data_IF_439809859341
#
_entry.id   IF_439809859341
#
_cell.length_a   1.000
_cell.length_b   1.000
_cell.length_c   1.000
_cell.angle_alpha   90.00
_cell.angle_beta   90.00
_cell.angle_gamma   90.00
#
_symmetry.space_group_name_H-M   'P 1'
#
loop_
_entity.id
_entity.type
_entity.pdbx_description
1 polymer ?
#
# COMPACT_ATOMS: atom_id res chain seq x y z
N UNK A 1 33.87 10.30 13.80
CA UNK A 1 32.83 10.20 13.41
C UNK A 1 31.66 10.93 14.01
N UNK A 2 30.20 11.52 13.80
CA UNK A 2 29.51 12.34 14.35
C UNK A 2 28.84 11.37 14.74
N UNK A 3 27.83 12.14 16.03
CA UNK A 3 27.06 11.13 16.29
C UNK A 3 25.96 10.51 15.78
N UNK A 4 25.50 10.92 14.41
CA UNK A 4 24.43 10.34 13.55
C UNK A 4 25.19 9.68 12.92
N UNK A 5 26.53 9.75 12.37
CA UNK A 5 27.67 8.18 11.88
C UNK A 5 27.30 6.80 12.78
N UNK A 6 27.82 7.13 14.18
CA UNK A 6 27.54 6.14 15.24
C UNK A 6 26.31 5.39 15.13
N UNK A 7 25.05 6.24 14.68
CA UNK A 7 23.05 5.78 14.52
C UNK A 7 23.30 5.14 13.63
N UNK A 8 23.59 5.50 12.63
CA UNK A 8 23.83 4.88 11.07
C UNK A 8 24.53 3.33 11.62
N UNK A 9 25.20 3.52 11.85
CA UNK A 9 26.44 2.38 12.46
C UNK A 9 25.18 0.91 13.11
N UNK A 10 25.03 1.69 14.10
CA UNK A 10 23.95 1.02 14.87
C UNK A 10 22.94 0.19 14.15
N UNK A 11 21.95 0.92 13.55
CA UNK A 11 21.29 0.33 12.56
C UNK A 11 21.76 -0.67 11.58
N UNK A 12 22.72 -0.40 11.17
CA UNK A 12 23.21 -1.49 9.88
C UNK A 12 24.01 -2.70 10.79
N UNK A 13 24.22 -2.25 11.39
CA UNK A 13 24.87 -3.44 12.67
C UNK A 13 23.40 -4.43 13.02
N UNK A 14 22.29 -3.76 13.20
CA UNK A 14 21.21 -4.84 14.27
C UNK A 14 20.58 -5.49 13.09
N UNK A 15 20.60 -4.86 11.75
CA UNK A 15 20.22 -5.20 10.20
C UNK A 15 20.84 -6.17 9.28
N UNK A 16 22.34 -6.65 10.12
CA UNK A 16 22.84 -7.63 9.51
C UNK A 16 22.99 -8.62 10.25
N UNK A 17 21.64 -8.90 11.73
CA UNK A 17 21.42 -10.45 11.93
C UNK A 17 20.26 -10.85 11.12
N UNK A 18 20.42 -12.17 10.74
CA UNK A 18 19.13 -12.66 10.54
C UNK A 18 17.57 -12.69 10.96
N UNK A 19 17.91 -12.60 12.89
CA UNK A 19 16.76 -12.68 13.47
C UNK A 19 17.14 -10.75 14.11
N UNK A 20 16.43 -9.94 13.79
CA UNK A 20 16.09 -8.42 14.21
C UNK A 20 15.54 -8.83 15.62
N UNK A 21 16.88 -8.05 16.61
CA UNK A 21 16.29 -8.05 17.69
C UNK A 21 15.29 -6.61 17.77
N UNK A 22 13.90 -6.92 17.93
CA UNK A 22 12.57 -5.60 18.46
C UNK A 22 13.01 -4.83 19.53
N UNK A 23 13.29 -4.99 20.35
CA UNK A 23 13.99 -4.39 21.64
C UNK A 23 14.97 -3.49 21.60
N UNK A 24 16.09 -3.71 20.77
CA UNK A 24 17.07 -2.70 20.51
C UNK A 24 16.61 -2.42 19.40
N UNK A 25 15.89 -2.45 18.68
CA UNK A 25 15.06 -1.76 17.43
C UNK A 25 14.34 -0.66 17.90
N UNK A 26 13.18 -0.76 19.08
CA UNK A 26 12.68 0.06 19.88
C UNK A 26 13.56 1.01 20.05
N UNK A 27 14.60 0.59 21.07
CA UNK A 27 15.46 1.84 22.02
C UNK A 27 16.24 2.37 20.94
N UNK A 28 17.00 2.25 19.70
CA UNK A 28 17.64 3.00 18.87
C UNK A 28 16.53 3.88 17.80
N UNK A 29 15.40 3.70 17.66
CA UNK A 29 14.57 4.09 17.22
C UNK A 29 13.63 5.34 18.01
N UNK A 30 13.52 5.48 18.98
CA UNK A 30 12.55 5.95 19.71
C UNK A 30 13.40 7.54 20.31
N UNK A 31 15.01 7.72 19.71
CA UNK A 31 15.64 8.50 19.03
C UNK A 31 15.61 9.79 18.00
N UNK A 32 14.48 8.39 17.15
CA UNK A 32 14.79 9.60 15.86
C UNK A 32 15.20 8.47 14.07
N UNK A 33 14.68 7.75 13.90
CA UNK A 33 15.45 6.86 12.68
C UNK A 33 15.74 7.71 11.41
N UNK A 34 17.27 7.31 11.24
CA UNK A 34 17.50 7.91 9.69
C UNK A 34 17.03 8.14 8.93
N UNK A 35 17.51 8.64 7.60
CA UNK A 35 17.17 8.80 6.52
C UNK A 35 17.74 7.73 5.01
N UNK A 36 19.11 7.49 5.57
CA UNK A 36 19.85 7.52 4.79
C UNK A 36 20.00 5.58 4.51
N UNK A 37 20.17 5.03 3.78
CA UNK A 37 20.35 3.61 2.80
C UNK A 37 19.15 3.17 3.72
N UNK A 38 17.91 3.39 3.30
CA UNK A 38 17.06 2.99 3.51
C UNK A 38 16.53 2.88 5.13
N UNK A 39 17.09 2.64 5.88
CA UNK A 39 17.32 2.64 7.14
C UNK A 39 15.77 2.57 7.74
N UNK A 40 15.23 4.13 7.51
CA UNK A 40 13.71 4.54 8.08
C UNK A 40 12.56 3.82 7.67
N UNK A 41 12.66 3.24 6.36
CA UNK A 41 11.48 2.45 5.28
C UNK A 41 11.75 0.94 5.83
N UNK A 42 12.78 0.71 6.66
CA UNK A 42 12.79 -0.69 7.61
C UNK A 42 12.82 -0.90 9.01
N UNK A 43 12.82 0.25 9.30
CA UNK A 43 12.78 0.43 10.79
C UNK A 43 10.99 0.28 10.97
N UNK A 44 10.11 1.02 9.92
CA UNK A 44 9.14 1.54 9.77
C UNK A 44 8.25 0.39 9.50
N UNK A 45 8.62 -0.24 8.47
CA UNK A 45 8.15 -2.16 8.19
C UNK A 45 8.19 -3.00 9.50
N UNK A 46 9.46 -2.90 9.70
CA UNK A 46 8.95 -3.89 11.04
C UNK A 46 8.29 -3.28 12.37
N UNK A 47 8.52 -2.12 13.00
CA UNK A 47 7.73 -1.63 14.07
C UNK A 47 6.54 -1.47 13.65
N UNK A 48 5.73 -1.68 12.69
CA UNK A 48 4.60 -1.66 12.45
C UNK A 48 4.11 -3.12 11.74
N UNK A 49 4.63 -3.92 12.51
CA UNK A 49 4.40 -5.24 12.01
C UNK A 49 4.10 -5.73 10.57
N UNK A 50 4.60 -5.03 9.49
CA UNK A 50 4.74 -5.11 8.15
C UNK A 50 5.96 -6.24 8.05
N UNK A 51 6.71 -6.46 8.27
CA UNK A 51 8.06 -7.50 8.19
C UNK A 51 8.05 -8.44 9.12
N UNK A 52 8.13 -9.69 8.81
CA UNK A 52 8.62 -10.28 10.53
C UNK A 52 10.21 -9.96 10.93
N UNK A 53 10.54 -10.53 12.30
CA UNK A 53 11.55 -10.03 12.69
C UNK A 53 13.09 -11.05 12.00
N UNK A 54 12.45 -12.01 11.32
CA UNK A 54 13.33 -12.95 10.83
C UNK A 54 13.16 -13.30 9.32
N UNK A 55 14.53 -12.06 8.84
CA UNK A 55 14.61 -11.97 7.48
C UNK A 55 14.60 -12.83 6.63
N UNK A 56 15.55 -13.76 6.75
CA UNK A 56 15.20 -15.08 6.02
C UNK A 56 13.55 -15.61 5.46
N UNK A 57 12.78 -15.36 6.11
CA UNK A 57 10.80 -15.17 5.39
C UNK A 57 10.89 -13.97 4.57
N UNK A 58 11.52 -12.96 4.59
CA UNK A 58 10.92 -11.70 3.85
C UNK A 58 10.78 -11.77 2.22
N UNK A 59 11.84 -12.50 1.66
CA UNK A 59 10.91 -12.86 0.42
C UNK A 59 9.43 -13.49 -0.13
N UNK A 60 9.06 -14.71 0.59
CA UNK A 60 8.58 -15.39 0.26
C UNK A 60 7.19 -14.66 0.96
N UNK A 61 7.04 -13.83 2.22
CA UNK A 61 6.05 -13.19 3.08
C UNK A 61 5.85 -12.11 1.92
N UNK A 62 6.59 -11.28 1.34
CA UNK A 62 6.63 -9.74 0.83
C UNK A 62 5.96 -10.60 -0.33
N UNK A 63 6.52 -11.22 -1.40
CA UNK A 63 5.96 -11.99 -2.22
C UNK A 63 4.25 -12.24 -2.13
N UNK A 64 4.01 -13.41 -0.77
CA UNK A 64 2.27 -13.60 -0.43
C UNK A 64 1.85 -12.04 -0.10
N UNK A 65 2.27 -10.81 0.68
CA UNK A 65 1.68 -9.88 0.99
C UNK A 65 1.43 -9.01 -0.74
N UNK A 66 1.91 -8.80 -1.29
CA UNK A 66 1.86 -8.41 -2.71
C UNK A 66 0.55 -9.28 -3.06
N UNK A 67 0.72 -10.51 -3.80
CA UNK A 67 0.07 -11.18 -4.12
C UNK A 67 -1.83 -11.02 -3.73
N UNK A 68 -1.61 -10.94 -2.43
CA UNK A 68 -2.86 -10.72 -1.86
C UNK A 68 -3.50 -9.66 -2.01
N UNK A 69 -2.58 -8.38 -1.92
CA UNK A 69 -2.64 -7.02 -2.42
C UNK A 69 -3.55 -6.97 -3.49
N UNK A 70 -3.38 -7.28 -4.41
CA UNK A 70 -3.43 -7.59 -6.08
C UNK A 70 -4.92 -8.74 -6.05
N UNK A 71 -4.71 -9.54 -5.34
CA UNK A 71 -6.15 -10.12 -5.30
C UNK A 71 -7.19 -8.72 -4.72
N UNK A 72 -7.16 -8.63 -3.86
CA UNK A 72 -7.85 -7.44 -3.43
C UNK A 72 -8.12 -5.97 -4.15
N UNK A 73 -7.53 -6.04 -4.99
CA UNK A 73 -7.50 -4.91 -5.98
C UNK A 73 -8.54 -5.38 -7.14
N UNK A 74 -8.42 -6.68 -7.94
CA UNK A 74 -9.15 -7.15 -8.63
C UNK A 74 -10.37 -7.47 -7.95
N UNK A 75 -10.84 -7.49 -7.03
CA UNK A 75 -12.49 -8.22 -6.10
C UNK A 75 -12.77 -6.66 -5.59
N UNK A 76 -12.04 -5.52 -5.45
CA UNK A 76 -12.37 -4.50 -4.66
C UNK A 76 -12.92 -3.26 -5.66
N UNK A 77 -12.12 -3.45 -7.12
CA UNK A 77 -12.56 -2.25 -8.23
C UNK A 77 -13.79 -3.73 -9.24
N UNK A 78 -15.27 -3.02 -8.49
CA UNK A 78 -16.40 -3.62 -9.64
C UNK A 78 -16.44 -3.02 -10.74
N UNK A 79 -16.18 -3.70 -11.89
CA UNK A 79 -16.77 -2.73 -13.26
C UNK A 79 -18.24 -3.28 -13.77
N UNK A 80 -19.64 -2.87 -13.41
CA UNK A 80 -20.58 -3.82 -13.95
C UNK A 80 -20.43 -3.68 -15.41
N UNK A 81 -20.50 -5.09 -15.79
CA UNK A 81 -20.54 -5.49 -16.79
C UNK A 81 -19.46 -6.37 -17.96
N UNK A 82 -18.47 -6.73 -17.01
CA UNK A 82 -17.26 -7.42 -17.28
C UNK A 82 -17.73 -8.69 -16.61
N UNK A 83 -18.02 -8.68 -15.74
CA UNK A 83 -18.57 -10.13 -14.77
C UNK A 83 -19.22 -11.11 -15.28
N UNK A 84 -20.52 -10.72 -16.57
CA UNK A 84 -21.96 -11.21 -16.86
C UNK A 84 -21.04 -11.93 -18.16
N UNK A 85 -20.77 -13.47 -18.26
CA UNK A 85 -20.44 -14.02 -19.19
C UNK A 85 -21.85 -14.06 -20.20
N UNK A 86 -21.49 -13.37 -21.35
CA UNK A 86 -22.21 -13.80 -22.55
C UNK A 86 -23.62 -13.99 -22.75
N UNK A 87 -24.45 -13.79 -21.14
CA UNK A 87 -26.19 -13.77 -21.46
C UNK A 87 -26.37 -12.45 -20.91
N UNK A 88 -26.77 -11.44 -21.72
CA UNK A 88 -27.54 -10.26 -20.80
C UNK A 88 -28.35 -10.05 -20.05
N UNK A 89 -28.02 -10.37 -18.42
CA UNK A 89 -29.47 -9.88 -17.40
C UNK A 89 -29.52 -8.69 -18.02
N UNK A 90 -30.70 -8.42 -19.08
CA UNK A 90 -31.43 -7.28 -18.87
C UNK A 90 -31.92 -6.75 -17.88
N UNK A 91 -31.52 -7.37 -16.82
CA UNK A 91 -32.46 -7.10 -14.98
C UNK A 91 -31.09 -5.92 -14.63
N UNK A 92 -29.95 -5.86 -14.95
CA UNK A 92 -29.09 -5.08 -14.50
C UNK A 92 -28.30 -4.35 -15.21
N UNK A 93 -28.72 -2.73 -15.11
CA UNK A 93 -28.52 -2.14 -15.59
C UNK A 93 -28.24 -0.40 -14.88
N UNK A 94 -27.26 0.52 -15.84
CA UNK A 94 -27.43 1.61 -14.53
C UNK A 94 -27.94 2.20 -14.03
N UNK A 95 -29.39 2.13 -14.56
CA UNK A 95 -30.43 2.99 -14.22
C UNK A 95 -31.54 2.13 -12.68
N UNK A 96 -30.70 0.59 -12.49
CA UNK A 96 -31.92 0.24 -11.96
C UNK A 96 -31.36 0.21 -10.50
N UNK A 97 -32.76 0.92 -10.07
CA UNK A 97 -32.95 0.74 -8.86
C UNK A 97 -32.96 -0.28 -7.63
N UNK A 98 -32.74 -1.70 -8.24
CA UNK A 98 -32.49 -2.09 -6.93
C UNK A 98 -31.21 -2.77 -6.17
N UNK A 99 -31.54 -2.67 -4.98
CA UNK A 99 -30.23 -2.51 -4.13
C UNK A 99 -29.32 -3.58 -4.15
N UNK A 100 -29.30 -4.67 -4.75
CA UNK A 100 -28.56 -5.49 -5.37
C UNK A 100 -27.91 -5.26 -6.34
N UNK A 101 -28.51 -4.27 -7.47
CA UNK A 101 -27.84 -3.83 -8.60
C UNK A 101 -26.20 -3.51 -8.36
N UNK A 102 -25.36 -4.34 -9.76
CA UNK A 102 -24.22 -4.09 -9.43
C UNK A 102 -23.22 -2.44 -10.03
N UNK A 103 -24.60 -2.09 -10.69
CA UNK A 103 -24.94 -0.28 -10.91
C UNK A 103 -24.73 0.17 -9.65
N UNK A 104 -25.84 -0.12 -8.69
CA UNK A 104 -26.01 0.88 -7.33
C UNK A 104 -24.72 0.86 -6.41
N UNK A 105 -23.98 -0.37 -6.50
CA UNK A 105 -22.66 -0.65 -5.98
C UNK A 105 -21.46 0.52 -6.71
N UNK A 106 -21.19 0.21 -7.96
CA UNK A 106 -20.30 1.06 -8.72
C UNK A 106 -21.04 2.57 -8.32
N UNK A 107 -21.88 3.28 -8.54
CA UNK A 107 -21.94 4.37 -8.44
C UNK A 107 -21.66 5.03 -7.06
N UNK A 108 -22.01 4.35 -5.92
CA UNK A 108 -21.80 4.17 -4.45
C UNK A 108 -20.02 4.97 -4.21
N UNK A 109 -19.19 3.32 -4.96
CA UNK A 109 -17.85 3.28 -4.81
C UNK A 109 -17.49 4.40 -5.55
N UNK A 110 -17.92 4.94 -7.10
CA UNK A 110 -17.30 6.33 -7.26
C UNK A 110 -17.60 7.08 -6.64
N UNK A 111 -18.34 7.36 -6.17
CA UNK A 111 -18.44 8.15 -4.86
C UNK A 111 -17.50 8.65 -4.03
N UNK A 112 -17.37 7.29 -3.84
CA UNK A 112 -15.78 7.47 -2.35
C UNK A 112 -14.87 7.96 -3.23
N UNK A 113 -14.62 6.96 -4.29
CA UNK A 113 -13.26 7.33 -4.94
C UNK A 113 -12.94 8.94 -5.50
N UNK A 114 -13.81 9.66 -5.89
CA UNK A 114 -14.40 10.93 -6.41
C UNK A 114 -13.97 11.67 -4.64
N UNK A 115 -14.52 11.38 -3.30
CA UNK A 115 -13.81 12.01 -2.63
C UNK A 115 -12.43 11.99 -2.23
N UNK A 116 -11.78 10.42 -2.42
CA UNK A 116 -10.76 10.54 -2.08
C UNK A 116 -9.92 11.08 -3.21
N UNK A 117 -10.39 10.98 -4.08
CA UNK A 117 -9.22 12.01 -5.28
C UNK A 117 -9.38 13.38 -4.99
N UNK A 118 -10.66 14.00 -4.48
CA UNK A 118 -10.42 15.40 -4.18
C UNK A 118 -9.64 15.67 -2.87
N UNK A 119 -9.11 14.58 -1.74
CA UNK A 119 -8.93 14.57 -0.57
C UNK A 119 -7.17 14.69 -1.17
N UNK A 120 -6.71 13.55 -2.29
CA UNK A 120 -5.67 13.73 -2.22
C UNK A 120 -4.89 14.49 -3.36
N UNK A 121 -5.45 15.13 -4.26
CA UNK A 121 -5.36 16.53 -4.69
C UNK A 121 -5.32 17.86 -3.74
N UNK A 122 -5.49 17.95 -2.75
CA UNK A 122 -5.25 18.53 -1.66
C UNK A 122 -4.32 18.50 -0.67
N UNK A 123 -3.59 17.13 -0.92
CA UNK A 123 -2.93 17.02 0.50
C UNK A 123 -1.51 17.12 0.06
N UNK A 124 -1.03 17.76 1.11
CA UNK A 124 0.51 18.22 1.55
C UNK A 124 1.15 19.33 0.25
N UNK A 125 0.61 20.36 -0.17
CA UNK A 125 0.63 21.08 -1.69
C UNK A 125 1.89 21.39 -1.99
N UNK A 126 2.52 21.76 -0.51
CA UNK A 126 4.08 21.78 -0.83
C UNK A 126 5.13 21.52 -1.15
N UNK A 127 4.58 20.16 -1.01
CA UNK A 127 5.65 18.71 -1.08
C UNK A 127 5.22 18.18 -2.39
N UNK A 128 6.48 18.61 -3.61
CA UNK A 128 5.97 18.19 -4.67
C UNK A 128 5.90 16.68 -5.01
N UNK A 129 6.39 15.96 -3.54
CA UNK A 129 6.26 14.40 -4.22
C UNK A 129 4.79 14.29 -4.26
N UNK A 130 3.55 14.89 -3.83
CA UNK A 130 2.21 14.47 -3.62
C UNK A 130 1.88 15.05 -4.76
N UNK A 131 2.49 15.79 -5.29
CA UNK A 131 2.10 16.43 -6.79
C UNK A 131 2.42 15.67 -8.02
N UNK A 132 2.91 15.11 -7.68
CA UNK A 132 3.74 14.12 -8.73
C UNK A 132 3.00 12.67 -9.23
N UNK A 133 2.98 12.45 -10.52
CA UNK A 133 1.76 11.29 -10.94
C UNK A 133 3.40 10.28 -10.71
N UNK A 134 2.74 9.55 -10.21
CA UNK A 134 3.59 7.85 -9.62
C UNK A 134 3.95 7.47 -11.36
N UNK A 135 5.91 6.94 -10.82
CA UNK A 135 6.18 5.99 -11.96
C UNK A 135 5.93 5.02 -12.01
N UNK A 136 5.08 4.08 -11.18
CA UNK A 136 4.28 2.61 -10.79
C UNK A 136 3.18 3.43 -10.48
N UNK A 137 2.04 3.06 -11.66
CA UNK A 137 1.11 3.33 -11.96
C UNK A 137 0.71 1.78 -11.58
N UNK A 138 -0.97 1.72 -11.16
CA UNK A 138 -1.44 0.12 -11.57
C UNK A 138 -2.00 -0.13 -12.65
N UNK A 139 -0.94 -1.13 -13.57
CA UNK A 139 -1.23 -1.39 -14.98
C UNK A 139 -2.36 -2.20 -15.19
N UNK A 140 -3.21 -2.85 -13.92
CA UNK A 140 -4.23 -3.88 -13.76
C UNK A 140 -5.10 -2.48 -13.94
N UNK A 141 -5.60 -1.85 -13.59
CA UNK A 141 -6.63 -0.27 -13.94
C UNK A 141 -6.25 0.86 -14.88
N UNK A 142 -4.73 0.77 -15.37
CA UNK A 142 -4.50 1.64 -16.33
C UNK A 142 -5.03 1.33 -17.58
N UNK A 143 -4.54 0.02 -17.90
CA UNK A 143 -5.21 -0.89 -19.40
C UNK A 143 -6.43 -1.71 -19.35
N UNK A 144 -7.52 -0.66 -18.55
CA UNK A 144 -8.48 -1.43 -18.62
C UNK A 144 -9.81 0.31 -19.47
#
# INVERSE_FOLDING_TARGET
MTRYQKTIEQFETLFKCDIIDLKKLKILAFSGCPTDNGIRSLTWKILLNYLLLDQTKWSSHLSKQRDLYRGYIRETIIQPGLTSSAQSNIVDHPLNSAPNSSWAAYFKENEILLQIDKDVRRLCPDLSFFQRQTEYPCAEIMNQ
#
